data_IF_529423233834
#
_entry.id   IF_529423233834
#
_cell.length_a   1.000
_cell.length_b   1.000
_cell.length_c   1.000
_cell.angle_alpha   90.00
_cell.angle_beta   90.00
_cell.angle_gamma   90.00
#
_symmetry.space_group_name_H-M   'P 1'
#
loop_
_entity.id
_entity.type
_entity.pdbx_description
1 polymer ?
#
# COMPACT_ATOMS: atom_id res chain seq x y z
N UNK A 1 -32.34 26.06 -46.91
CA UNK A 1 -31.38 26.66 -45.60
C UNK A 1 -31.67 25.70 -44.05
N UNK A 2 -32.91 25.24 -44.31
CA UNK A 2 -33.87 24.67 -42.75
C UNK A 2 -33.28 23.56 -42.81
N UNK A 3 -32.90 22.58 -43.44
CA UNK A 3 -32.54 21.44 -43.43
C UNK A 3 -30.83 21.11 -42.65
N UNK A 4 -30.15 22.07 -42.44
CA UNK A 4 -28.95 22.29 -42.26
C UNK A 4 -29.23 22.78 -40.43
N UNK A 5 -30.41 23.52 -40.21
CA UNK A 5 -30.35 23.82 -38.84
C UNK A 5 -31.18 22.58 -37.93
N UNK A 6 -32.15 21.73 -38.18
CA UNK A 6 -32.16 20.47 -37.47
C UNK A 6 -30.83 19.99 -37.77
N UNK A 7 -30.07 19.66 -38.30
CA UNK A 7 -28.80 18.83 -37.59
C UNK A 7 -28.11 19.37 -36.72
N UNK A 8 -27.59 20.22 -36.57
CA UNK A 8 -26.85 21.22 -36.01
C UNK A 8 -27.62 21.07 -34.71
N UNK A 9 -29.15 21.39 -34.19
CA UNK A 9 -30.08 21.03 -33.41
C UNK A 9 -30.17 19.62 -32.79
N UNK A 10 -29.81 18.71 -33.41
CA UNK A 10 -30.20 17.00 -33.13
C UNK A 10 -28.47 17.04 -32.59
N UNK A 11 -27.18 17.50 -33.36
CA UNK A 11 -25.92 17.55 -32.93
C UNK A 11 -25.95 17.85 -31.38
N UNK A 12 -26.14 19.21 -31.19
CA UNK A 12 -26.26 19.50 -29.78
C UNK A 12 -26.83 18.67 -28.83
N UNK A 13 -27.55 18.57 -29.04
CA UNK A 13 -28.59 17.21 -27.94
C UNK A 13 -27.75 15.55 -27.63
N UNK A 14 -26.90 15.40 -28.32
CA UNK A 14 -26.68 14.41 -27.94
C UNK A 14 -25.20 14.68 -27.40
N UNK A 15 -24.45 15.93 -27.46
CA UNK A 15 -23.23 15.95 -26.64
C UNK A 15 -23.55 16.28 -25.13
N UNK A 16 -24.70 17.20 -25.16
CA UNK A 16 -25.60 17.35 -23.53
C UNK A 16 -25.97 16.11 -22.38
N UNK A 17 -26.20 14.73 -23.22
CA UNK A 17 -26.60 13.63 -22.51
C UNK A 17 -25.13 12.86 -22.35
N UNK A 18 -24.40 12.88 -23.13
CA UNK A 18 -23.18 11.96 -22.56
C UNK A 18 -22.56 12.75 -21.63
N UNK A 19 -22.30 14.02 -21.15
CA UNK A 19 -21.68 15.07 -19.97
C UNK A 19 -22.63 14.71 -18.86
N UNK A 20 -24.00 14.61 -19.00
CA UNK A 20 -24.32 13.97 -17.67
C UNK A 20 -24.45 12.78 -17.08
N UNK A 21 -24.24 11.65 -17.79
CA UNK A 21 -23.99 10.23 -17.65
C UNK A 21 -22.24 10.55 -17.04
N UNK A 22 -21.48 10.92 -17.34
CA UNK A 22 -20.12 10.78 -16.63
C UNK A 22 -20.13 11.75 -15.72
N UNK A 23 -21.05 12.33 -14.98
CA UNK A 23 -20.86 13.38 -13.79
C UNK A 23 -22.02 12.21 -12.65
N UNK A 24 -22.47 11.46 -12.87
CA UNK A 24 -22.99 10.57 -12.26
C UNK A 24 -22.60 9.55 -11.56
N UNK A 25 -20.96 9.47 -12.52
CA UNK A 25 -19.81 8.23 -11.71
C UNK A 25 -18.78 9.00 -10.73
N UNK A 26 -19.06 10.17 -10.52
CA UNK A 26 -18.13 11.11 -9.83
C UNK A 26 -18.53 11.62 -8.76
N UNK A 27 -19.72 10.92 -8.24
CA UNK A 27 -20.47 11.48 -7.12
C UNK A 27 -19.84 10.72 -5.68
N UNK A 28 -19.19 10.31 -5.09
CA UNK A 28 -19.09 9.39 -3.79
C UNK A 28 -20.23 9.74 -2.91
N UNK A 29 -21.27 8.34 -3.16
CA UNK A 29 -22.41 7.44 -2.12
C UNK A 29 -21.55 8.01 -0.91
N UNK A 30 -22.05 9.34 -0.24
CA UNK A 30 -22.16 9.32 1.12
C UNK A 30 -23.50 8.02 1.60
N UNK A 31 -22.54 6.81 1.74
CA UNK A 31 -23.23 5.43 1.94
C UNK A 31 -22.93 5.73 3.33
N UNK A 32 -24.16 6.41 4.23
CA UNK A 32 -24.32 6.06 5.52
C UNK A 32 -25.34 4.64 5.62
N UNK A 33 -25.00 3.95 6.12
CA UNK A 33 -25.48 2.24 6.26
C UNK A 33 -24.85 2.04 7.41
N UNK A 34 -25.57 1.99 8.83
CA UNK A 34 -25.28 1.67 9.85
C UNK A 34 -25.76 0.17 10.11
N UNK A 35 -25.63 -0.14 10.85
CA UNK A 35 -25.71 -2.10 10.99
C UNK A 35 -25.61 -3.38 10.70
N UNK A 36 -24.85 -4.31 11.25
CA UNK A 36 -24.47 -4.10 12.50
C UNK A 36 -23.49 -5.39 12.74
N UNK A 37 -23.02 -5.02 14.17
CA UNK A 37 -21.90 -5.80 14.62
C UNK A 37 -21.89 -7.04 14.35
N UNK A 38 -21.63 -7.96 13.65
CA UNK A 38 -21.12 -9.56 13.65
C UNK A 38 -19.82 -10.05 12.55
N UNK A 39 -18.64 -10.00 13.09
CA UNK A 39 -17.92 -11.16 12.63
C UNK A 39 -17.32 -11.38 11.52
N UNK A 40 -15.49 -10.22 10.93
CA UNK A 40 -14.64 -11.26 10.32
C UNK A 40 -13.64 -10.42 11.38
N UNK A 41 -12.47 -11.33 11.63
CA UNK A 41 -11.44 -11.15 12.29
C UNK A 41 -10.84 -9.86 11.80
N UNK A 42 -10.78 -8.67 12.36
CA UNK A 42 -9.91 -7.20 11.98
C UNK A 42 -8.66 -8.06 12.51
N UNK A 43 -7.82 -8.51 11.36
CA UNK A 43 -6.15 -8.17 11.79
C UNK A 43 -5.79 -7.31 11.87
N UNK A 44 -6.32 -6.45 12.73
CA UNK A 44 -5.49 -5.01 12.76
C UNK A 44 -5.60 -4.79 14.03
N UNK A 45 -5.33 -5.75 14.89
CA UNK A 45 -4.10 -5.30 16.02
C UNK A 45 -2.98 -5.34 16.18
N UNK A 46 -2.12 -4.95 15.15
CA UNK A 46 -0.75 -5.22 15.40
C UNK A 46 -0.61 -3.94 16.44
N UNK A 47 -0.73 -4.01 17.58
CA UNK A 47 -0.10 -3.43 18.24
C UNK A 47 1.13 -2.10 17.78
N UNK A 48 0.68 -0.88 17.73
CA UNK A 48 1.47 0.44 17.59
C UNK A 48 3.11 0.33 18.15
N UNK A 49 3.85 -1.11 17.01
CA UNK A 49 5.12 -0.72 17.41
C UNK A 49 5.72 0.05 17.55
N UNK A 50 6.46 1.21 18.54
CA UNK A 50 6.85 2.53 18.19
C UNK A 50 7.98 2.37 17.51
N UNK A 51 8.40 1.78 16.28
CA UNK A 51 9.20 2.03 15.16
C UNK A 51 8.69 2.42 13.92
N UNK A 52 9.86 3.02 13.28
CA UNK A 52 10.29 3.22 11.92
C UNK A 52 9.84 1.93 10.65
N UNK A 53 11.12 1.40 10.94
CA UNK A 53 11.45 0.22 9.98
C UNK A 53 10.96 -1.31 10.61
N UNK A 54 10.58 -2.39 9.69
CA UNK A 54 10.99 -4.00 10.30
C UNK A 54 11.93 -4.68 9.66
N UNK A 55 13.16 -5.19 9.28
CA UNK A 55 14.21 -6.20 8.78
C UNK A 55 13.61 -7.58 8.75
N UNK A 56 13.09 -8.12 7.60
CA UNK A 56 12.75 -9.22 7.94
C UNK A 56 13.66 -10.42 7.06
N UNK A 57 14.06 -11.68 6.80
CA UNK A 57 13.79 -12.39 5.55
C UNK A 57 12.95 -12.34 5.04
N UNK A 58 12.99 -12.26 3.38
CA UNK A 58 12.25 -12.48 2.41
C UNK A 58 12.77 -13.32 1.19
N UNK A 59 12.30 -14.58 1.39
CA UNK A 59 12.81 -15.40 0.10
C UNK A 59 14.43 -15.50 0.65
N UNK A 60 15.00 -15.30 1.22
CA UNK A 60 16.35 -15.77 1.06
C UNK A 60 17.41 -14.32 0.83
N UNK A 61 16.38 -13.29 1.19
CA UNK A 61 17.08 -12.25 0.70
C UNK A 61 16.62 -11.13 2.36
N UNK A 62 17.90 -9.95 2.32
CA UNK A 62 17.28 -8.90 3.14
C UNK A 62 16.08 -8.09 2.86
N UNK A 63 14.99 -7.78 3.31
CA UNK A 63 13.53 -7.14 3.43
C UNK A 63 13.58 -5.71 4.12
N UNK A 64 13.78 -4.89 3.62
CA UNK A 64 13.18 -3.36 5.04
C UNK A 64 11.85 -3.25 4.72
N UNK A 65 11.20 -2.97 5.59
CA UNK A 65 9.31 -2.45 5.82
C UNK A 65 9.33 -1.14 6.12
N UNK A 66 8.26 -0.72 5.50
CA UNK A 66 7.72 0.44 7.15
C UNK A 66 7.03 -0.50 7.85
N UNK A 67 6.99 0.32 9.73
CA UNK A 67 6.17 -0.11 10.66
C UNK A 67 4.54 0.08 10.10
N UNK A 68 4.28 1.26 9.19
CA UNK A 68 3.20 1.62 9.13
C UNK A 68 2.32 0.99 7.67
N UNK A 69 3.16 0.10 7.12
CA UNK A 69 2.46 -0.90 5.63
C UNK A 69 3.75 -1.96 5.60
N UNK A 70 3.77 -2.83 6.65
CA UNK A 70 4.50 -4.22 7.15
C UNK A 70 4.52 -5.25 6.19
N UNK A 71 3.42 -4.95 4.93
CA UNK A 71 2.94 -6.13 4.06
C UNK A 71 3.71 -5.90 2.76
N UNK A 72 4.30 -4.72 2.16
CA UNK A 72 5.30 -4.45 1.24
C UNK A 72 6.65 -3.92 1.69
N UNK A 73 7.59 -4.86 1.44
CA UNK A 73 9.00 -4.06 1.44
C UNK A 73 9.26 -3.02 0.38
N UNK A 74 9.92 -1.78 1.56
CA UNK A 74 10.62 -0.95 1.05
C UNK A 74 11.54 -1.06 0.43
N UNK A 75 12.61 -1.76 0.84
CA UNK A 75 13.88 -2.44 0.23
C UNK A 75 14.13 -3.96 0.33
N UNK A 76 14.45 -4.21 -0.99
CA UNK A 76 14.94 -5.58 -1.05
C UNK A 76 16.22 -5.47 -1.62
N UNK A 77 17.24 -6.29 -0.69
CA UNK A 77 18.61 -6.25 -0.84
C UNK A 77 19.21 -7.08 -1.10
N UNK A 78 20.04 -7.36 -1.94
CA UNK A 78 20.50 -8.40 -2.50
C UNK A 78 21.71 -9.11 -1.29
N UNK A 79 21.17 -9.44 -0.18
CA UNK A 79 22.13 -10.03 1.01
C UNK A 79 21.06 -11.30 1.58
N UNK A 80 21.99 -12.35 1.06
CA UNK A 80 21.68 -13.75 1.42
C UNK A 80 21.51 -13.88 2.63
N UNK A 81 20.32 -13.99 3.39
CA UNK A 81 19.75 -14.12 5.10
C UNK A 81 20.58 -15.54 4.73
N UNK A 82 20.26 -16.70 4.05
CA UNK A 82 20.78 -17.63 4.19
C UNK A 82 22.61 -18.24 4.84
N UNK A 83 23.01 -17.24 4.25
CA UNK A 83 24.96 -16.87 4.56
C UNK A 83 25.19 -15.99 5.79
N UNK A 84 23.99 -15.78 6.76
CA UNK A 84 24.33 -15.34 8.13
C UNK A 84 24.44 -16.51 9.09
N UNK A 85 25.11 -15.62 10.05
CA UNK A 85 24.89 -16.44 11.63
C UNK A 85 23.11 -16.88 11.88
N UNK A 86 23.43 -18.04 12.69
CA UNK A 86 22.44 -18.22 13.25
C UNK A 86 21.26 -17.36 13.92
N UNK A 87 22.16 -16.87 14.86
CA UNK A 87 21.37 -15.93 16.15
C UNK A 87 20.94 -14.76 15.00
N UNK A 88 21.65 -13.95 14.01
CA UNK A 88 20.98 -13.03 12.90
C UNK A 88 20.16 -13.64 11.95
N UNK A 89 19.75 -14.88 11.23
CA UNK A 89 18.62 -16.05 10.91
C UNK A 89 17.68 -16.04 11.64
N UNK A 90 17.90 -15.87 12.85
CA UNK A 90 16.78 -15.84 14.02
C UNK A 90 16.01 -14.81 14.41
N UNK A 91 16.69 -13.76 14.56
CA UNK A 91 16.54 -12.19 14.43
C UNK A 91 15.67 -11.84 13.52
N UNK A 92 16.18 -12.25 12.24
CA UNK A 92 15.15 -11.66 10.92
C UNK A 92 13.88 -12.27 10.91
N UNK A 93 13.45 -13.76 11.19
CA UNK A 93 12.61 -14.62 11.26
C UNK A 93 11.67 -13.86 12.21
N UNK A 94 11.71 -13.50 13.59
CA UNK A 94 11.32 -12.82 14.32
C UNK A 94 10.65 -11.42 13.44
N UNK A 95 11.73 -10.58 12.87
CA UNK A 95 11.86 -9.25 12.21
C UNK A 95 12.08 -7.98 13.66
N UNK A 96 13.21 -7.47 12.85
CA UNK A 96 13.96 -6.51 13.70
C UNK A 96 13.29 -4.95 13.64
N UNK A 97 12.83 -4.80 15.13
CA UNK A 97 12.12 -3.09 14.85
C UNK A 97 13.76 -2.09 14.92
N UNK A 98 13.31 -1.09 14.09
CA UNK A 98 14.37 -0.20 14.12
C UNK A 98 12.98 1.38 14.19
N UNK A 99 13.91 2.13 15.21
CA UNK A 99 13.44 3.50 15.43
C UNK A 99 13.81 4.67 14.28
N UNK A 100 14.92 4.28 13.88
CA UNK A 100 15.61 5.33 13.35
C UNK A 100 16.46 5.06 11.82
N UNK A 101 16.88 6.13 11.30
CA UNK A 101 17.70 5.98 9.75
C UNK A 101 19.00 4.88 10.12
N UNK A 102 19.83 5.53 11.37
CA UNK A 102 20.89 5.65 11.42
C UNK A 102 20.84 4.06 12.08
N UNK A 103 20.17 3.51 12.96
CA UNK A 103 20.26 2.39 13.14
C UNK A 103 19.70 0.95 11.86
N UNK A 104 19.21 1.95 11.38
CA UNK A 104 18.73 0.70 9.87
C UNK A 104 20.11 1.13 8.77
N UNK A 105 21.06 2.21 9.02
CA UNK A 105 22.16 1.85 8.28
C UNK A 105 23.23 1.44 9.07
N UNK A 106 23.46 1.14 9.88
CA UNK A 106 24.34 0.44 11.09
C UNK A 106 24.11 -1.01 10.35
N UNK A 107 22.78 -1.38 11.27
CA UNK A 107 22.79 -2.82 10.86
C UNK A 107 22.75 -3.52 9.39
N UNK A 108 22.44 -2.66 8.12
CA UNK A 108 22.84 -2.60 7.11
C UNK A 108 24.39 -2.96 6.57
N UNK A 109 25.36 -1.91 7.30
CA UNK A 109 26.77 -2.60 7.24
C UNK A 109 27.06 -2.93 7.58
N UNK A 110 26.56 -3.58 8.87
CA UNK A 110 26.85 -5.08 9.35
C UNK A 110 26.78 -6.48 9.00
N UNK A 111 25.56 -6.24 8.21
CA UNK A 111 25.64 -7.17 6.88
C UNK A 111 25.67 -7.00 5.70
N UNK A 112 26.68 -6.48 5.35
CA UNK A 112 27.03 -5.99 3.97
C UNK A 112 28.44 -5.97 3.57
N UNK A 113 29.41 -6.48 5.08
CA UNK A 113 30.51 -6.78 5.20
C UNK A 113 31.29 -8.08 5.02
#
# INVERSE_FOLDING_TARGET
>A
MKESQRKIIMLLCAGAALVFVLAAFAMPRHSQTELPVSAAPRTEAVSALEGKYIVRDYGGRLAVYRVNEPTRPVYLLDIYTGALPEADRSALENGIVLHTEEELSQLLEDYGS
#
